data_IF_846760768315
#
_entry.id   IF_846760768315
#
_cell.length_a   1.000
_cell.length_b   1.000
_cell.length_c   1.000
_cell.angle_alpha   90.00
_cell.angle_beta   90.00
_cell.angle_gamma   90.00
#
_symmetry.space_group_name_H-M   'P 1'
#
loop_
_entity.id
_entity.type
_entity.pdbx_description
1 polymer ?
#
# COMPACT_ATOMS: atom_id res chain seq x y z
N UNK A 1 6.17 -19.69 17.63
CA UNK A 1 6.75 -21.00 16.68
C UNK A 1 6.44 -20.64 15.52
N UNK A 2 7.49 -20.32 14.87
CA UNK A 2 8.18 -19.77 12.92
C UNK A 2 7.30 -20.55 11.99
N UNK A 3 6.57 -20.14 11.26
CA UNK A 3 6.52 -20.23 10.12
C UNK A 3 7.10 -20.18 8.81
N UNK A 4 7.60 -21.44 8.12
CA UNK A 4 8.74 -21.43 7.16
C UNK A 4 7.72 -21.33 5.85
N UNK A 5 8.01 -20.40 5.39
CA UNK A 5 7.42 -20.39 3.42
C UNK A 5 8.63 -20.12 3.22
N UNK A 6 8.53 -21.06 1.30
CA UNK A 6 9.22 -20.78 0.48
C UNK A 6 9.20 -20.03 -0.71
N UNK A 7 10.24 -18.82 -1.14
CA UNK A 7 10.15 -17.96 -1.97
C UNK A 7 11.33 -18.04 -2.97
N UNK A 8 11.54 -18.00 -4.41
CA UNK A 8 12.17 -18.05 -5.26
C UNK A 8 13.45 -19.10 -4.66
N UNK A 9 12.98 -20.27 -4.43
CA UNK A 9 13.67 -21.40 -3.88
C UNK A 9 14.15 -21.14 -2.46
N UNK A 10 14.29 -20.13 -1.78
CA UNK A 10 14.50 -19.93 -0.21
C UNK A 10 13.75 -20.17 0.34
N UNK A 11 14.36 -20.24 2.07
CA UNK A 11 13.17 -20.25 2.91
C UNK A 11 12.90 -18.79 3.56
N UNK A 12 12.31 -18.52 3.95
CA UNK A 12 11.68 -16.82 4.04
C UNK A 12 10.54 -17.32 5.63
N UNK A 13 11.85 -16.74 6.96
CA UNK A 13 10.34 -17.12 8.00
C UNK A 13 9.94 -15.95 8.04
N UNK A 14 8.40 -16.60 9.25
CA UNK A 14 7.44 -15.66 8.93
C UNK A 14 6.89 -15.98 10.60
N UNK A 15 6.66 -15.01 11.54
CA UNK A 15 5.75 -15.13 12.46
C UNK A 15 4.56 -14.86 12.10
N UNK A 16 3.31 -16.39 12.78
CA UNK A 16 2.42 -15.84 13.76
C UNK A 16 1.44 -14.60 13.33
N UNK A 17 0.66 -14.33 12.91
CA UNK A 17 -0.13 -12.91 12.07
C UNK A 17 0.24 -11.64 11.30
N UNK A 18 1.72 -12.65 10.74
CA UNK A 18 2.35 -11.41 9.84
C UNK A 18 1.46 -11.74 8.72
N UNK A 19 1.38 -10.66 7.66
CA UNK A 19 1.17 -11.17 6.22
C UNK A 19 2.82 -11.74 5.65
N UNK A 20 2.24 -12.36 4.25
CA UNK A 20 3.06 -12.68 3.49
C UNK A 20 3.93 -11.86 3.08
N UNK A 21 3.26 -10.29 2.90
CA UNK A 21 4.28 -9.16 2.57
C UNK A 21 4.82 -8.41 3.66
N UNK A 22 4.56 -8.48 4.87
CA UNK A 22 5.29 -8.39 5.73
C UNK A 22 6.49 -9.21 5.97
N UNK A 23 6.06 -11.02 5.77
CA UNK A 23 7.23 -11.39 6.29
C UNK A 23 8.47 -11.72 5.04
N UNK A 24 8.11 -11.18 3.90
CA UNK A 24 9.02 -10.88 2.76
C UNK A 24 10.10 -9.62 3.12
N UNK A 25 9.00 -8.40 3.29
CA UNK A 25 10.03 -7.26 3.59
C UNK A 25 10.68 -7.35 4.94
N UNK A 26 10.26 -7.92 5.94
CA UNK A 26 11.22 -8.47 7.20
C UNK A 26 12.09 -9.23 6.79
N UNK A 27 12.21 -9.99 6.13
CA UNK A 27 13.47 -10.97 5.23
C UNK A 27 14.05 -10.02 4.18
N UNK A 28 13.76 -8.79 4.00
CA UNK A 28 14.63 -7.79 3.25
C UNK A 28 14.39 -7.78 1.77
N UNK A 29 13.14 -8.49 1.44
CA UNK A 29 13.04 -9.17 0.17
C UNK A 29 11.80 -7.83 -0.18
N UNK A 30 12.38 -6.80 -1.03
CA UNK A 30 11.48 -5.44 -1.20
C UNK A 30 10.66 -5.24 -2.71
N UNK A 31 11.05 -6.49 -3.12
CA UNK A 31 10.13 -6.62 -4.76
C UNK A 31 10.20 -8.06 -4.97
N UNK A 32 8.94 -8.50 -5.57
CA UNK A 32 8.76 -9.75 -6.31
C UNK A 32 7.88 -9.79 -7.66
N UNK A 33 7.76 -8.44 -8.13
CA UNK A 33 7.00 -8.13 -9.45
C UNK A 33 7.53 -7.23 -10.13
N UNK A 34 7.77 -6.78 -11.67
CA UNK A 34 7.67 -5.69 -12.16
C UNK A 34 6.99 -5.18 -12.99
N UNK A 35 7.00 -3.86 -13.33
CA UNK A 35 5.43 -3.14 -13.96
C UNK A 35 5.87 -3.57 -15.35
N UNK A 36 4.65 -3.84 -15.80
CA UNK A 36 4.55 -4.23 -17.39
C UNK A 36 5.22 -3.60 -18.22
N UNK A 37 4.72 -2.25 -18.02
CA UNK A 37 6.02 -0.86 -18.56
C UNK A 37 6.87 -0.66 -17.77
N UNK A 38 8.13 -1.02 -18.94
CA UNK A 38 9.39 -0.64 -18.34
C UNK A 38 9.98 -1.46 -16.54
N UNK A 39 9.58 -2.86 -16.81
CA UNK A 39 10.20 -3.43 -16.24
C UNK A 39 10.38 -3.36 -14.48
N UNK A 40 9.95 -1.78 -14.15
CA UNK A 40 10.42 -1.60 -12.39
C UNK A 40 9.97 -2.00 -11.72
N UNK A 41 11.01 -2.54 -10.57
CA UNK A 41 10.86 -3.51 -9.33
C UNK A 41 9.19 -2.60 -8.82
N UNK A 42 8.23 -4.01 -8.30
CA UNK A 42 7.23 -4.02 -7.45
C UNK A 42 7.24 -4.87 -6.29
N UNK A 43 6.49 -4.26 -4.98
CA UNK A 43 6.18 -5.12 -3.79
C UNK A 43 5.59 -4.42 -2.82
N UNK A 44 6.01 -4.34 -1.47
CA UNK A 44 4.76 -4.22 -0.59
C UNK A 44 5.22 -2.39 -0.58
N UNK A 45 4.11 -1.98 -0.97
CA UNK A 45 3.79 -0.25 -0.53
C UNK A 45 2.89 0.68 -0.19
N UNK A 46 1.65 0.05 0.26
CA UNK A 46 0.55 0.62 0.77
C UNK A 46 -0.07 0.01 1.54
N UNK A 47 0.61 -1.58 2.10
CA UNK A 47 0.13 -2.42 2.90
C UNK A 47 -1.21 -2.66 3.14
N UNK A 48 -2.03 -1.84 2.76
CA UNK A 48 -3.49 -2.42 2.46
C UNK A 48 -4.55 -2.72 1.62
N UNK A 49 -3.67 -2.77 0.70
CA UNK A 49 -4.62 -3.68 -0.37
C UNK A 49 -4.92 -3.09 -1.88
N UNK A 50 -4.76 -1.60 -1.00
CA UNK A 50 -5.74 -0.79 -2.44
C UNK A 50 -4.83 -0.28 -3.29
N UNK A 51 -3.15 -0.34 -3.98
CA UNK A 51 -2.54 0.11 -4.72
C UNK A 51 -2.52 -0.97 -5.39
N UNK A 52 -2.28 -2.49 -5.28
CA UNK A 52 -2.12 -3.65 -6.28
C UNK A 52 -0.17 -3.82 -6.66
N UNK A 53 0.30 -2.70 -5.72
CA UNK A 53 1.44 -3.11 -6.51
C UNK A 53 2.50 -4.60 -5.78
N UNK A 54 1.82 -4.81 -4.92
CA UNK A 54 2.32 -6.32 -3.92
C UNK A 54 1.70 -7.52 -4.63
N UNK A 55 1.36 -8.00 -5.50
CA UNK A 55 1.08 -8.89 -6.10
C UNK A 55 2.04 -9.85 -6.33
N UNK A 56 1.30 -11.59 -5.99
CA UNK A 56 2.45 -12.43 -5.57
C UNK A 56 1.69 -13.75 -5.99
N UNK A 57 2.30 -14.70 -6.53
CA UNK A 57 1.70 -16.08 -7.15
C UNK A 57 2.10 -17.23 -5.61
N UNK A 58 0.61 -17.20 -5.27
CA UNK A 58 0.76 -18.30 -3.93
C UNK A 58 0.08 -19.56 -4.42
N UNK A 59 0.94 -20.84 -3.81
CA UNK A 59 0.39 -21.86 -4.05
C UNK A 59 0.07 -22.16 -5.48
N UNK A 60 0.25 -21.67 -6.64
CA UNK A 60 0.17 -21.43 -8.43
C UNK A 60 -0.56 -20.38 -8.46
N UNK A 61 -2.03 -19.79 -7.03
CA UNK A 61 -2.57 -18.77 -7.21
C UNK A 61 -1.98 -17.69 -8.01
N UNK A 62 -2.06 -16.91 -9.19
CA UNK A 62 -1.40 -15.71 -9.04
C UNK A 62 -2.13 -14.46 -8.82
N UNK A 63 -2.00 -12.98 -8.56
CA UNK A 63 -2.79 -12.07 -8.63
C UNK A 63 -3.13 -11.77 -6.82
N UNK A 64 -2.41 -12.41 -6.50
CA UNK A 64 -2.74 -12.47 -4.56
C UNK A 64 -2.29 -11.30 -3.94
N UNK A 65 -2.72 -10.45 -3.16
CA UNK A 65 -2.07 -9.53 -2.53
C UNK A 65 -1.68 -9.38 -1.78
N UNK A 66 0.10 -9.87 -1.72
CA UNK A 66 1.17 -10.46 -0.82
C UNK A 66 0.55 -9.63 0.89
N UNK A 67 -0.15 -8.16 0.87
CA UNK A 67 0.06 -7.48 2.07
C UNK A 67 -1.20 -8.28 2.67
N UNK A 68 -2.17 -8.84 2.24
CA UNK A 68 -3.03 -9.28 2.72
C UNK A 68 -3.86 -10.52 2.82
N UNK A 69 -2.77 -11.30 2.57
CA UNK A 69 -2.57 -13.09 2.34
C UNK A 69 -1.74 -12.80 3.62
N UNK A 70 -2.60 -13.57 4.83
CA UNK A 70 -1.56 -14.23 5.77
C UNK A 70 -0.47 -15.30 5.73
N UNK A 71 0.86 -15.06 6.26
CA UNK A 71 1.50 -16.25 6.36
C UNK A 71 1.17 -17.51 6.98
N UNK A 72 1.55 -18.57 6.01
CA UNK A 72 1.15 -19.76 6.98
C UNK A 72 2.59 -21.00 6.63
N UNK A 73 2.55 -21.59 7.85
CA UNK A 73 3.91 -22.65 7.19
C UNK A 73 3.35 -23.31 6.12
N UNK A 74 4.35 -23.54 5.10
CA UNK A 74 4.55 -24.37 3.93
C UNK A 74 4.15 -23.78 2.99
N UNK A 75 4.12 -22.46 2.75
CA UNK A 75 3.55 -21.57 1.60
C UNK A 75 4.38 -21.47 1.10
N UNK A 76 3.82 -21.78 -0.45
CA UNK A 76 5.07 -21.60 -1.86
C UNK A 76 4.87 -20.07 -2.39
N UNK A 77 5.70 -19.43 -2.57
CA UNK A 77 5.29 -18.61 -3.18
C UNK A 77 6.47 -18.34 -4.27
N UNK A 78 6.22 -17.70 -5.71
CA UNK A 78 6.77 -16.86 -6.63
C UNK A 78 6.09 -15.67 -6.90
N UNK A 79 7.22 -15.25 -8.09
CA UNK A 79 6.99 -13.98 -8.56
C UNK A 79 5.29 -14.44 -9.15
N UNK A 80 4.87 -13.07 -9.18
CA UNK A 80 3.59 -13.18 -10.40
C UNK A 80 4.18 -12.93 -11.50
N UNK A 81 3.69 -13.78 -12.37
CA UNK A 81 4.62 -13.47 -13.96
C UNK A 81 3.88 -11.83 -14.36
N UNK A 82 4.86 -10.98 -14.43
CA UNK A 82 4.71 -9.68 -15.37
C UNK A 82 4.47 -10.71 -16.74
N UNK A 83 3.33 -10.23 -17.18
CA UNK A 83 2.89 -10.67 -18.66
C UNK A 83 4.16 -10.57 -19.51
N UNK A 84 4.88 -11.56 -19.33
CA UNK A 84 6.49 -11.27 -20.12
C UNK A 84 5.71 -11.85 -22.14
N UNK A 85 6.02 -10.54 -22.46
CA UNK A 85 6.50 -10.32 -23.53
C UNK A 85 5.24 -11.29 -24.81
N UNK A 86 3.82 -10.00 -24.66
CA UNK A 86 3.58 -10.49 -25.98
C UNK A 86 3.24 -9.24 -26.62
N UNK A 87 4.48 -8.43 -27.73
CA UNK A 87 4.57 -7.01 -28.29
C UNK A 87 3.24 -6.92 -28.54
N UNK A 88 1.86 -7.09 -28.52
CA UNK A 88 1.11 -6.92 -29.47
C UNK A 88 0.45 -6.14 -28.78
N UNK A 89 0.36 -4.49 -29.03
CA UNK A 89 -0.41 -3.75 -28.33
C UNK A 89 -2.01 -3.79 -28.35
N UNK A 90 -3.06 -4.93 -28.98
CA UNK A 90 -3.98 -5.37 -29.34
C UNK A 90 -4.48 -6.28 -27.77
N UNK A 91 -3.65 -7.14 -27.44
CA UNK A 91 -3.68 -7.80 -26.32
C UNK A 91 -3.50 -7.70 -24.80
N UNK A 92 -3.52 -6.46 -24.93
CA UNK A 92 -3.42 -5.39 -23.40
C UNK A 92 -4.91 -5.46 -22.96
N UNK A 93 -5.60 -6.16 -22.39
CA UNK A 93 -7.03 -6.29 -22.02
C UNK A 93 -6.74 -4.67 -20.90
N UNK A 94 -8.26 -4.26 -21.00
CA UNK A 94 -8.12 -2.67 -20.44
C UNK A 94 -7.86 -3.09 -18.89
N UNK A 95 -7.29 -2.01 -18.09
CA UNK A 95 -7.09 -2.49 -16.58
C UNK A 95 -8.44 -2.77 -16.13
N UNK A 96 -8.61 -4.01 -15.39
CA UNK A 96 -9.43 -4.09 -14.83
C UNK A 96 -9.78 -3.58 -13.67
N UNK A 97 -11.05 -2.68 -14.14
CA UNK A 97 -12.03 -1.83 -13.01
C UNK A 97 -11.92 -1.97 -11.95
N UNK A 98 -11.53 -1.16 -11.02
CA UNK A 98 -11.51 -1.50 -9.76
C UNK A 98 -12.89 -1.44 -9.61
N UNK A 99 -13.87 -2.62 -8.77
CA UNK A 99 -15.21 -2.04 -8.00
C UNK A 99 -15.68 -1.60 -6.83
N UNK A 100 -14.41 -1.45 -6.73
CA UNK A 100 -14.85 0.18 -5.08
C UNK A 100 -14.90 1.11 -5.91
N UNK A 101 -13.95 1.26 -7.27
CA UNK A 101 -13.89 2.70 -7.89
C UNK A 101 -15.66 3.66 -8.21
N UNK A 102 -16.46 2.00 -8.67
CA UNK A 102 -17.65 2.66 -9.35
C UNK A 102 -18.89 2.63 -8.14
N UNK A 103 -18.86 2.74 -7.13
CA UNK A 103 -19.55 2.57 -5.85
C UNK A 103 -19.62 3.80 -5.45
N UNK A 104 -20.64 4.77 -5.61
CA UNK A 104 -20.92 6.01 -5.17
C UNK A 104 -20.72 6.17 -4.38
N UNK A 105 -21.30 5.28 -3.05
CA UNK A 105 -21.70 5.04 -1.41
C UNK A 105 -20.20 5.22 -0.21
N UNK A 106 -19.11 4.78 -1.43
CA UNK A 106 -17.74 4.46 -0.65
C UNK A 106 -16.73 5.60 -0.75
N UNK A 107 -17.31 6.69 -1.80
CA UNK A 107 -16.37 7.69 -1.97
C UNK A 107 -16.88 8.65 -0.81
N UNK A 108 -16.56 8.73 0.28
CA UNK A 108 -16.47 9.88 1.53
C UNK A 108 -15.82 10.92 0.69
N UNK A 109 -16.61 12.49 1.15
CA UNK A 109 -16.18 13.59 0.99
C UNK A 109 -14.35 14.01 1.39
N UNK A 110 -13.94 14.36 0.19
CA UNK A 110 -12.62 15.40 0.52
C UNK A 110 -12.53 15.58 1.74
N UNK A 111 -11.55 14.56 2.75
CA UNK A 111 -11.17 15.62 4.31
C UNK A 111 -10.83 17.19 3.86
N UNK A 112 -11.27 18.31 3.99
CA UNK A 112 -10.91 19.46 3.76
C UNK A 112 -9.51 19.88 4.64
N UNK A 113 -8.74 20.01 4.45
CA UNK A 113 -7.77 20.62 5.66
C UNK A 113 -8.02 21.43 6.53
N UNK A 114 -7.63 21.46 7.70
CA UNK A 114 -8.00 22.18 8.18
C UNK A 114 -7.20 23.56 7.57
N UNK A 115 -7.58 25.15 7.60
CA UNK A 115 -7.06 26.57 7.20
C UNK A 115 -5.64 26.57 7.97
N UNK A 116 -4.33 27.11 8.06
CA UNK A 116 -3.81 27.30 8.44
C UNK A 116 -4.38 28.79 9.42
N UNK A 117 -4.24 28.89 10.72
CA UNK A 117 -4.60 29.79 11.45
C UNK A 117 -3.89 31.44 11.25
N UNK A 118 -4.64 32.25 10.87
CA UNK A 118 -3.77 33.37 10.82
C UNK A 118 -3.49 34.21 11.65
N UNK A 119 -1.89 34.17 12.34
CA UNK A 119 -1.27 34.93 13.51
C UNK A 119 -1.88 36.38 13.19
N UNK A 120 -2.09 36.89 12.24
CA UNK A 120 -1.66 38.52 12.08
C UNK A 120 -3.22 39.01 13.12
N UNK A 121 -3.85 38.54 13.33
CA UNK A 121 -5.16 39.22 14.06
C UNK A 121 -4.95 39.26 15.70
N UNK A 122 -3.57 40.04 15.90
CA UNK A 122 -3.18 40.38 17.20
C UNK A 122 -2.62 41.77 17.31
N UNK A 123 -3.81 43.03 17.11
CA UNK A 123 -3.30 43.99 17.70
C UNK A 123 -3.76 45.14 17.72
N UNK A 124 -4.44 46.16 18.88
CA UNK A 124 -5.37 47.04 19.12
C UNK A 124 -6.50 46.47 19.36
N UNK A 125 -6.87 47.05 20.49
CA UNK A 125 -7.14 48.67 21.09
C UNK A 125 -6.93 48.99 22.55
N UNK A 126 -5.69 49.92 22.88
CA UNK A 126 -5.83 50.34 23.88
C UNK A 126 -6.44 51.97 23.80
N UNK A 127 -7.13 51.97 24.94
CA UNK A 127 -7.83 52.63 25.80
C UNK A 127 -8.37 52.14 26.79
N UNK A 128 -8.11 52.87 28.04
CA UNK A 128 -8.24 54.32 28.78
C UNK A 128 -8.88 55.01 29.63
N UNK A 129 -8.23 54.64 30.91
CA UNK A 129 -8.63 54.84 32.09
C UNK A 129 -7.66 54.93 33.44
N UNK A 130 -7.61 56.84 33.29
CA UNK A 130 -6.75 56.87 34.57
C UNK A 130 -7.22 56.76 35.98
N UNK A 131 -6.20 56.44 36.65
CA UNK A 131 -6.47 56.53 38.39
C UNK A 131 -6.65 57.66 38.90
N UNK A 132 -6.69 58.12 40.24
CA UNK A 132 -6.07 57.32 41.06
C UNK A 132 -7.02 56.92 42.91
N UNK A 133 -6.47 56.24 43.81
CA UNK A 133 -6.71 56.30 45.47
C UNK A 133 -7.78 56.62 45.83
N UNK A 134 -8.14 55.98 46.78
CA UNK A 134 -7.47 55.59 48.41
C UNK A 134 -8.64 53.99 48.87
#
# INVERSE_FOLDING_TARGET
MTYHMTFRGAVVPAEPGQSVGAALVAAGIRDWRSTRRGGRPRGLFCGIGVCFDCLITVDGVPDRRACLTPAADGLHLTDTPGDSASEDPALGGPPRKDPAREDPALGGPPRKDPAPEDPALGRGEMGGGHAPSA
#
